data_IF_121603300452
#
_entry.id   IF_121603300452
#
_cell.length_a   1.000
_cell.length_b   1.000
_cell.length_c   1.000
_cell.angle_alpha   90.00
_cell.angle_beta   90.00
_cell.angle_gamma   90.00
#
_symmetry.space_group_name_H-M   'P 1'
#
loop_
_entity.id
_entity.type
_entity.pdbx_description
1 polymer ?
#
# COMPACT_ATOMS: atom_id res chain seq x y z
N UNK A 1 -51.52 4.40 9.91
CA UNK A 1 -50.71 2.94 9.21
C UNK A 1 -49.50 2.72 9.68
N UNK A 2 -49.53 1.26 10.97
CA UNK A 2 -48.36 1.24 11.69
C UNK A 2 -47.64 0.31 10.88
N UNK A 3 -46.62 0.70 10.25
CA UNK A 3 -45.44 -0.27 9.69
C UNK A 3 -44.90 -0.51 10.92
N UNK A 4 -44.69 -2.29 11.29
CA UNK A 4 -44.00 -2.76 11.96
C UNK A 4 -43.11 -3.53 11.25
N UNK A 5 -41.90 -3.13 11.47
CA UNK A 5 -40.70 -3.85 11.26
C UNK A 5 -40.45 -4.74 12.58
N UNK A 6 -40.44 -6.26 11.26
CA UNK A 6 -39.79 -7.49 12.41
C UNK A 6 -38.46 -7.37 12.09
N UNK A 7 -37.08 -7.42 12.81
CA UNK A 7 -35.56 -7.67 12.49
C UNK A 7 -35.75 -9.41 12.63
N UNK A 8 -35.03 -9.60 11.50
CA UNK A 8 -34.46 -11.46 11.57
C UNK A 8 -33.35 -11.20 11.87
N UNK A 9 -32.89 -11.90 12.89
CA UNK A 9 -31.62 -12.47 13.88
C UNK A 9 -30.88 -13.60 12.44
N UNK A 10 -29.87 -12.90 12.08
CA UNK A 10 -28.99 -13.97 11.03
C UNK A 10 -27.90 -14.31 12.04
N UNK A 11 -27.60 -15.66 12.71
CA UNK A 11 -26.45 -16.17 13.69
C UNK A 11 -25.19 -15.81 13.62
N UNK A 12 -24.05 -15.04 13.13
CA UNK A 12 -23.04 -14.85 13.05
C UNK A 12 -22.40 -15.92 13.53
N UNK A 13 -22.17 -16.75 12.30
CA UNK A 13 -21.06 -17.91 12.50
C UNK A 13 -19.96 -17.61 13.78
N UNK A 14 -19.60 -18.74 14.48
CA UNK A 14 -18.52 -18.71 15.51
C UNK A 14 -17.08 -19.50 14.72
N UNK A 15 -16.58 -18.64 14.20
CA UNK A 15 -15.34 -18.50 13.49
C UNK A 15 -14.05 -19.57 14.63
N UNK A 16 -14.02 -20.98 14.25
CA UNK A 16 -13.46 -21.11 15.12
C UNK A 16 -11.80 -20.77 15.31
N UNK A 17 -10.86 -20.77 16.26
CA UNK A 17 -9.96 -20.05 16.29
C UNK A 17 -8.78 -21.00 16.10
N UNK A 18 -8.21 -21.43 14.95
CA UNK A 18 -7.56 -22.16 14.00
C UNK A 18 -6.16 -21.43 14.11
N UNK A 19 -4.96 -21.13 14.93
CA UNK A 19 -3.97 -20.26 14.78
C UNK A 19 -3.31 -21.24 13.75
N UNK A 20 -3.65 -20.97 12.32
CA UNK A 20 -2.49 -21.59 11.29
C UNK A 20 -1.27 -20.01 11.36
N UNK A 21 -0.60 -20.57 11.58
CA UNK A 21 1.20 -19.94 11.76
C UNK A 21 1.31 -19.89 10.52
N UNK A 22 1.40 -19.21 9.43
CA UNK A 22 1.64 -18.54 7.92
C UNK A 22 2.99 -18.31 8.68
N UNK A 23 4.22 -19.26 8.12
CA UNK A 23 5.47 -19.04 8.09
C UNK A 23 6.30 -18.28 6.92
N UNK A 24 6.43 -16.65 6.90
CA UNK A 24 7.00 -16.25 6.14
C UNK A 24 8.33 -16.58 5.16
N UNK A 25 8.40 -16.84 4.26
CA UNK A 25 9.81 -17.84 4.05
C UNK A 25 10.76 -16.24 4.09
N UNK A 26 12.21 -16.55 4.25
CA UNK A 26 12.46 -15.48 4.64
C UNK A 26 13.27 -15.26 3.15
N UNK A 27 13.14 -13.69 3.60
CA UNK A 27 14.05 -12.73 2.06
C UNK A 27 15.56 -12.66 2.19
N UNK A 28 15.72 -13.89 1.30
CA UNK A 28 17.19 -14.15 1.08
C UNK A 28 17.80 -13.05 -0.27
N UNK A 29 18.32 -12.07 0.44
CA UNK A 29 18.74 -10.88 -0.24
C UNK A 29 20.13 -11.59 -1.64
N UNK A 30 20.05 -11.45 -2.31
CA UNK A 30 20.89 -11.69 -3.64
C UNK A 30 22.08 -11.27 -3.33
N UNK A 31 23.06 -11.41 -2.55
CA UNK A 31 24.43 -10.73 -2.63
C UNK A 31 24.62 -10.31 -3.83
N UNK A 32 24.44 -8.65 -4.60
CA UNK A 32 24.87 -8.20 -5.56
C UNK A 32 26.65 -8.07 -6.01
N UNK A 33 27.81 -8.84 -6.41
CA UNK A 33 28.74 -8.73 -6.23
C UNK A 33 29.05 -8.08 -7.97
N UNK A 34 28.25 -7.44 -9.03
CA UNK A 34 28.67 -7.17 -10.06
C UNK A 34 28.29 -5.52 -10.11
N UNK A 35 30.19 -5.60 -9.93
CA UNK A 35 30.60 -3.63 -10.41
C UNK A 35 30.00 -3.65 -12.44
N UNK A 36 29.45 -3.04 -12.36
CA UNK A 36 29.11 -2.36 -13.92
C UNK A 36 28.07 -1.07 -13.96
N UNK A 37 28.85 -0.10 -13.32
CA UNK A 37 28.20 1.34 -13.76
C UNK A 37 27.74 1.11 -15.04
N UNK A 38 26.60 1.82 -15.19
CA UNK A 38 25.41 1.85 -16.73
C UNK A 38 26.47 3.28 -17.07
N UNK A 39 27.53 3.22 -18.34
CA UNK A 39 27.81 4.08 -18.88
C UNK A 39 26.76 4.40 -20.10
N UNK A 40 26.56 5.66 -20.24
CA UNK A 40 25.53 6.10 -22.03
C UNK A 40 26.53 6.35 -22.53
N UNK A 41 26.60 5.71 -23.75
CA UNK A 41 27.18 6.70 -24.76
C UNK A 41 26.41 6.56 -25.99
N UNK A 42 25.98 7.95 -26.88
CA UNK A 42 24.95 8.13 -28.38
C UNK A 42 25.61 7.70 -29.34
N UNK A 43 24.79 7.71 -29.75
CA UNK A 43 24.85 8.04 -32.02
C UNK A 43 25.48 7.08 -32.58
N UNK A 44 25.02 6.70 -33.94
CA UNK A 44 25.30 7.28 -35.02
C UNK A 44 25.20 5.58 -36.05
N UNK A 45 24.55 6.02 -37.13
CA UNK A 45 24.25 5.22 -38.03
C UNK A 45 25.58 5.04 -39.10
N UNK A 46 25.48 3.78 -39.70
CA UNK A 46 25.40 3.69 -41.46
C UNK A 46 25.67 2.13 -41.40
N UNK A 47 25.51 1.37 -42.96
CA UNK A 47 25.06 0.21 -43.03
C UNK A 47 26.33 -0.78 -43.89
N UNK A 48 26.10 -1.75 -43.72
CA UNK A 48 27.10 -2.72 -44.99
C UNK A 48 27.34 -4.21 -44.43
N UNK A 49 27.58 -5.24 -45.35
CA UNK A 49 27.64 -6.83 -45.34
C UNK A 49 28.85 -7.10 -45.35
N UNK A 50 29.47 -8.04 -44.50
CA UNK A 50 29.93 -8.99 -44.86
C UNK A 50 29.40 -10.27 -43.62
N UNK A 51 29.35 -11.39 -44.74
CA UNK A 51 28.85 -12.66 -43.62
C UNK A 51 29.67 -13.52 -43.39
N UNK A 52 30.49 -13.43 -41.88
CA UNK A 52 31.30 -13.85 -41.24
C UNK A 52 30.56 -15.26 -40.35
N UNK A 53 30.36 -16.46 -41.18
CA UNK A 53 29.68 -17.45 -39.88
C UNK A 53 30.48 -17.69 -39.09
N UNK A 54 30.45 -16.68 -38.40
CA UNK A 54 31.03 -17.28 -36.61
C UNK A 54 29.49 -17.77 -36.26
N UNK A 55 29.61 -18.80 -35.55
CA UNK A 55 29.00 -19.10 -34.21
C UNK A 55 28.63 -17.88 -33.24
N UNK A 56 27.93 -17.20 -33.86
CA UNK A 56 27.74 -16.16 -32.16
C UNK A 56 27.51 -16.83 -31.14
N UNK A 57 28.18 -17.01 -29.96
CA UNK A 57 27.32 -17.40 -29.00
C UNK A 57 26.23 -16.27 -28.80
N UNK A 58 25.12 -17.23 -28.59
CA UNK A 58 23.97 -16.11 -28.37
C UNK A 58 23.78 -15.89 -27.08
N UNK A 59 24.80 -14.81 -26.66
CA UNK A 59 24.49 -13.96 -25.20
C UNK A 59 23.50 -14.31 -24.85
N UNK A 60 22.62 -15.41 -23.94
CA UNK A 60 21.06 -15.39 -23.78
C UNK A 60 20.86 -14.13 -23.00
N UNK A 61 20.14 -12.91 -23.52
CA UNK A 61 19.53 -12.07 -23.33
C UNK A 61 18.55 -12.03 -21.99
N UNK A 62 19.67 -11.57 -20.89
CA UNK A 62 19.12 -11.99 -19.88
C UNK A 62 18.14 -10.74 -19.63
N UNK A 63 16.78 -11.26 -19.27
CA UNK A 63 15.29 -10.79 -19.33
C UNK A 63 15.09 -10.85 -17.93
N UNK A 64 13.82 -10.40 -17.33
CA UNK A 64 13.16 -10.41 -16.21
C UNK A 64 11.87 -9.77 -17.02
N UNK A 65 11.06 -10.39 -16.08
CA UNK A 65 9.70 -10.98 -16.71
C UNK A 65 8.59 -10.93 -15.47
N UNK A 66 7.46 -10.31 -15.53
CA UNK A 66 6.80 -10.66 -14.26
C UNK A 66 5.56 -11.02 -14.43
N UNK A 67 4.83 -12.27 -13.65
CA UNK A 67 3.56 -13.00 -14.13
C UNK A 67 2.57 -12.60 -13.61
N UNK A 68 1.81 -12.56 -12.18
CA UNK A 68 1.03 -12.31 -11.10
C UNK A 68 1.35 -10.98 -10.23
N UNK A 69 0.35 -10.51 -10.37
CA UNK A 69 0.69 -9.29 -8.84
C UNK A 69 -0.29 -9.96 -8.09
N UNK A 70 -0.16 -9.74 -6.70
CA UNK A 70 -1.34 -10.01 -5.08
C UNK A 70 -1.42 -8.51 -4.74
N UNK A 71 -2.70 -8.24 -4.80
CA UNK A 71 -3.06 -7.04 -4.48
C UNK A 71 -3.51 -7.45 -2.57
N UNK A 72 -3.03 -6.96 -1.74
CA UNK A 72 -3.73 -6.91 -0.18
C UNK A 72 -4.65 -5.54 0.28
N UNK A 73 -5.49 -6.13 0.58
CA UNK A 73 -6.81 -5.07 0.71
C UNK A 73 -6.67 -5.10 2.62
N UNK A 74 -6.24 -3.60 3.13
CA UNK A 74 -6.16 -3.58 4.88
C UNK A 74 -7.56 -2.92 4.59
N UNK A 75 -8.50 -3.14 6.65
CA UNK A 75 -9.38 -2.48 6.54
C UNK A 75 -8.66 -0.90 6.89
N UNK A 76 -9.25 0.33 6.99
CA UNK A 76 -8.89 1.02 7.99
C UNK A 76 -8.69 1.41 9.46
N UNK A 77 -8.36 1.30 10.02
CA UNK A 77 -8.28 1.48 11.53
C UNK A 77 -8.08 2.97 12.18
N UNK A 78 -8.20 3.46 13.44
CA UNK A 78 -7.48 4.37 13.59
C UNK A 78 -5.70 4.37 14.09
N UNK A 79 -5.41 5.40 14.38
CA UNK A 79 -4.02 5.78 13.40
C UNK A 79 -3.52 6.63 15.15
N UNK A 80 -2.14 6.58 15.19
CA UNK A 80 -1.55 7.48 15.94
C UNK A 80 0.04 8.42 15.58
N UNK A 81 -0.60 8.85 14.17
CA UNK A 81 0.40 9.78 13.37
C UNK A 81 -0.22 11.18 13.86
N UNK A 82 0.46 12.21 14.30
CA UNK A 82 0.43 13.52 14.81
C UNK A 82 0.60 14.41 13.70
N UNK A 83 1.24 14.17 12.43
CA UNK A 83 1.39 14.67 11.12
C UNK A 83 0.08 14.77 10.94
N UNK A 84 -0.73 14.44 11.10
CA UNK A 84 -2.13 15.00 10.39
C UNK A 84 -2.18 16.08 10.71
N UNK A 85 -3.12 17.59 9.63
CA UNK A 85 -3.58 18.53 9.50
C UNK A 85 -4.46 18.77 10.90
N UNK A 86 -5.70 18.44 11.05
CA UNK A 86 -6.61 18.37 11.71
C UNK A 86 -7.38 16.88 11.79
N UNK A 87 -8.24 16.79 12.71
CA UNK A 87 -9.22 15.34 13.01
C UNK A 87 -8.32 14.43 13.44
N UNK A 88 -8.91 12.95 13.34
CA UNK A 88 -8.43 11.45 13.59
C UNK A 88 -7.77 11.02 12.70
N UNK A 89 -6.44 10.91 12.88
CA UNK A 89 -5.25 9.88 12.10
C UNK A 89 -5.78 8.55 11.68
N UNK A 90 -5.67 8.74 10.86
CA UNK A 90 -5.89 7.52 10.41
C UNK A 90 -5.34 6.51 9.47
N UNK A 91 -5.18 4.92 9.90
CA UNK A 91 -4.03 4.02 8.83
C UNK A 91 -4.74 2.84 8.73
N UNK A 92 -3.91 2.05 7.89
CA UNK A 92 -4.18 0.42 7.74
C UNK A 92 -4.00 -0.02 8.86
N UNK A 93 -4.71 -0.89 9.49
CA UNK A 93 -4.61 -2.77 9.76
C UNK A 93 -3.82 -3.30 9.51
N UNK A 94 -3.11 -4.18 10.44
CA UNK A 94 -2.10 -4.87 10.40
C UNK A 94 -2.50 -6.39 9.60
N UNK A 95 -4.06 -7.04 9.62
CA UNK A 95 -4.35 -8.02 8.88
C UNK A 95 -5.06 -7.84 7.47
N UNK A 96 -4.74 -8.11 6.46
CA UNK A 96 -5.49 -8.31 5.24
C UNK A 96 -6.88 -8.49 5.35
N UNK A 97 -8.01 -7.75 4.89
CA UNK A 97 -9.12 -8.01 4.80
C UNK A 97 -9.72 -9.23 3.65
N UNK A 98 -8.43 -8.58 2.22
CA UNK A 98 -9.04 -9.37 0.85
C UNK A 98 -7.41 -9.43 0.46
N UNK A 99 -7.53 -10.56 -0.29
CA UNK A 99 -6.22 -10.94 -0.98
C UNK A 99 -6.72 -11.33 -2.54
N UNK A 100 -6.66 -10.76 -3.31
CA UNK A 100 -6.72 -10.73 -5.03
C UNK A 100 -5.31 -11.27 -5.51
N UNK A 101 -5.37 -12.28 -6.77
CA UNK A 101 -4.12 -12.37 -7.35
C UNK A 101 -4.98 -12.40 -8.91
N UNK A 102 -4.38 -11.97 -10.19
CA UNK A 102 -4.31 -11.43 -11.32
C UNK A 102 -3.28 -11.60 -12.20
N UNK A 103 -3.44 -11.66 -13.45
CA UNK A 103 -2.30 -11.45 -14.43
C UNK A 103 -2.13 -10.26 -14.08
N UNK A 104 -0.79 -9.44 -14.52
CA UNK A 104 -0.37 -8.29 -14.83
C UNK A 104 -0.82 -7.71 -15.97
N UNK A 105 -0.92 -8.08 -16.83
CA UNK A 105 -1.22 -7.60 -17.89
C UNK A 105 -2.58 -7.30 -18.27
N UNK A 106 -3.59 -8.20 -17.69
CA UNK A 106 -5.21 -7.98 -17.18
C UNK A 106 -5.19 -6.30 -16.01
N UNK A 107 -4.24 -6.74 -15.38
CA UNK A 107 -4.15 -5.57 -14.16
C UNK A 107 -3.79 -3.98 -14.93
N UNK A 108 -2.99 -4.17 -15.91
CA UNK A 108 -2.38 -3.11 -16.70
C UNK A 108 -3.61 -2.06 -17.83
N UNK A 109 -4.63 -3.49 -17.91
CA UNK A 109 -5.19 -2.74 -19.28
C UNK A 109 -6.24 -2.37 -18.55
N UNK A 110 -6.79 -2.17 -17.31
CA UNK A 110 -7.79 -2.34 -16.27
C UNK A 110 -8.06 -1.02 -15.10
N UNK A 111 -6.47 -1.00 -15.15
CA UNK A 111 -5.59 0.07 -13.88
C UNK A 111 -6.55 1.41 -14.01
N UNK A 112 -6.66 2.28 -13.18
CA UNK A 112 -7.56 3.31 -12.95
C UNK A 112 -6.11 4.29 -13.47
N UNK A 113 -6.06 5.30 -13.82
CA UNK A 113 -4.75 6.27 -13.87
C UNK A 113 -4.28 6.60 -13.01
N UNK A 114 -3.02 6.85 -12.77
CA UNK A 114 -2.07 7.46 -11.38
C UNK A 114 -3.00 8.81 -10.91
N UNK A 115 -2.68 8.45 -9.78
CA UNK A 115 -3.56 9.60 -8.83
C UNK A 115 -2.28 10.55 -8.89
N UNK A 116 -3.13 12.13 -8.93
CA UNK A 116 -2.38 13.09 -9.32
C UNK A 116 -2.63 13.41 -7.39
N UNK A 117 -1.60 14.77 -7.49
CA UNK A 117 -1.53 15.18 -5.80
C UNK A 117 -2.80 15.80 -5.18
N UNK A 118 -4.04 16.29 -5.52
CA UNK A 118 -5.20 15.98 -4.88
C UNK A 118 -6.01 14.81 -4.58
N UNK A 119 -5.45 13.91 -5.89
CA UNK A 119 -6.20 12.30 -5.06
C UNK A 119 -5.60 11.50 -3.99
N UNK A 120 -4.21 12.45 -3.47
CA UNK A 120 -3.67 12.13 -2.61
C UNK A 120 -3.55 12.30 -1.28
N UNK A 121 -4.72 13.55 -1.26
CA UNK A 121 -5.02 13.97 0.05
C UNK A 121 -6.77 13.27 0.79
N UNK A 122 -6.40 13.03 1.70
CA UNK A 122 -7.91 12.62 2.29
C UNK A 122 -8.96 13.15 3.20
N UNK A 123 -9.75 14.50 2.59
CA UNK A 123 -10.26 15.18 4.08
C UNK A 123 -10.77 14.73 5.40
N UNK A 124 -10.75 15.40 5.92
CA UNK A 124 -11.31 15.23 7.11
C UNK A 124 -12.64 13.98 7.56
N UNK A 125 -13.45 14.78 6.73
CA UNK A 125 -14.54 14.00 6.94
C UNK A 125 -15.01 12.91 6.43
N UNK A 126 -14.35 12.73 4.80
CA UNK A 126 -14.23 11.41 5.01
C UNK A 126 -13.53 10.20 5.72
N UNK A 127 -12.35 10.80 6.16
CA UNK A 127 -11.48 9.92 7.62
C UNK A 127 -12.70 9.78 8.76
N UNK A 128 -13.42 10.80 9.30
CA UNK A 128 -14.51 10.36 10.06
C UNK A 128 -15.34 9.47 9.83
N UNK A 129 -16.00 9.61 8.51
CA UNK A 129 -17.20 8.52 8.16
C UNK A 129 -16.52 7.22 7.96
N UNK A 130 -15.17 7.05 7.33
CA UNK A 130 -14.57 5.79 7.10
C UNK A 130 -14.30 5.12 8.80
N UNK A 131 -14.22 5.81 9.51
CA UNK A 131 -13.88 5.41 10.83
C UNK A 131 -15.26 5.55 11.56
N UNK A 132 -16.09 5.75 11.84
CA UNK A 132 -17.32 5.27 12.37
C UNK A 132 -17.73 4.19 11.26
N UNK A 133 -17.55 4.08 9.90
CA UNK A 133 -18.18 2.89 9.29
C UNK A 133 -17.54 1.66 9.83
N UNK A 134 -16.55 1.77 10.30
CA UNK A 134 -15.80 0.76 10.51
C UNK A 134 -15.89 0.17 12.30
N UNK A 135 -16.53 1.25 12.72
CA UNK A 135 -17.13 0.88 14.16
C UNK A 135 -16.63 1.56 15.43
N UNK A 136 -15.99 2.67 14.93
CA UNK A 136 -15.33 3.23 15.90
C UNK A 136 -16.18 4.21 16.57
N UNK A 137 -16.31 4.54 17.86
CA UNK A 137 -17.38 6.06 18.29
C UNK A 137 -16.58 7.39 17.99
N UNK A 138 -17.81 8.10 18.40
CA UNK A 138 -16.93 9.11 18.64
C UNK A 138 -15.88 9.72 19.27
N UNK A 139 -16.54 9.21 20.60
CA UNK A 139 -15.62 9.61 21.42
C UNK A 139 -14.20 8.89 21.37
N UNK A 140 -13.91 7.76 20.72
CA UNK A 140 -12.42 7.41 20.47
C UNK A 140 -11.52 8.33 19.27
N UNK A 141 -12.78 9.28 18.36
CA UNK A 141 -12.11 9.81 17.39
C UNK A 141 -11.89 11.00 18.07
N UNK A 142 -12.36 11.51 18.78
CA UNK A 142 -12.07 13.17 19.73
C UNK A 142 -11.21 12.79 20.45
N UNK A 143 -10.16 11.65 21.09
CA UNK A 143 -9.57 11.19 21.89
C UNK A 143 -8.26 11.10 20.86
N UNK A 144 -8.67 10.33 19.75
CA UNK A 144 -7.09 10.22 18.97
C UNK A 144 -6.88 11.58 18.30
N UNK A 145 -7.46 12.20 18.08
CA UNK A 145 -7.29 13.67 17.45
C UNK A 145 -6.79 14.28 18.91
N UNK A 146 -6.88 14.37 19.88
CA UNK A 146 -6.68 15.58 20.89
C UNK A 146 -5.28 15.09 21.23
N UNK A 147 -5.43 13.55 21.51
CA UNK A 147 -3.60 12.99 21.63
C UNK A 147 -2.74 13.76 20.34
N UNK A 148 -3.05 13.58 19.04
CA UNK A 148 -2.45 13.88 17.95
C UNK A 148 -1.74 15.98 18.07
N UNK A 149 -3.03 16.61 18.70
CA UNK A 149 -2.53 17.77 19.52
C UNK A 149 -1.72 17.97 20.27
N UNK A 150 -2.04 17.49 21.65
CA UNK A 150 -0.53 17.30 22.36
C UNK A 150 0.49 16.72 21.70
N UNK A 151 0.82 15.72 21.19
CA UNK A 151 1.93 15.17 20.72
C UNK A 151 2.67 16.12 19.81
N UNK A 152 1.68 17.23 18.74
CA UNK A 152 2.00 18.26 17.76
C UNK A 152 2.83 19.17 18.83
N UNK A 153 2.24 19.88 19.97
CA UNK A 153 2.37 20.81 20.63
C UNK A 153 3.89 20.74 21.62
N UNK A 154 3.82 19.29 22.02
CA UNK A 154 5.05 18.82 22.92
C UNK A 154 5.92 18.65 21.79
N UNK A 155 6.01 18.28 20.31
CA UNK A 155 6.94 18.48 19.38
C UNK A 155 7.29 19.94 18.87
N UNK A 156 6.49 20.96 18.96
CA UNK A 156 6.72 22.35 18.97
C UNK A 156 7.83 22.84 20.33
N UNK A 157 7.38 22.44 21.12
CA UNK A 157 7.74 22.95 22.83
C UNK A 157 9.29 22.18 22.54
N UNK A 158 9.71 21.25 22.37
CA UNK A 158 10.72 20.67 22.11
C UNK A 158 11.62 21.11 21.02
N UNK A 159 11.37 21.52 20.46
CA UNK A 159 12.16 22.05 19.08
C UNK A 159 12.74 23.49 19.52
N UNK A 160 11.60 24.18 19.76
CA UNK A 160 11.67 25.72 20.58
C UNK A 160 12.50 26.16 21.47
N UNK A 161 12.97 24.95 22.33
CA UNK A 161 13.32 25.35 23.84
C UNK A 161 14.92 25.05 23.81
N UNK A 162 15.58 24.88 22.62
CA UNK A 162 17.33 25.59 22.52
C UNK A 162 17.30 26.27 22.40
N UNK A 163 16.81 27.60 22.22
CA UNK A 163 17.04 28.96 21.96
C UNK A 163 16.89 30.32 22.93
#
# INVERSE_FOLDING_TARGET
>A
MTMSTTYNDSPCGHYSDSEESFEYPPLSRPSCQQSGCFKCSSNATQAESRFHGGLRSTRHRKSVSFDSIRILEFPPALGDNPSVRDGPPLTLSWRPQRIKEQRLDVYEIFRDRRRERPDLFLPTSLRIKTLLLEGYTEEELMDASAECVKVKRERFVSATNEL
#
